data_IF_710255089268
#
_entry.id   IF_710255089268
#
_cell.length_a   1.000
_cell.length_b   1.000
_cell.length_c   1.000
_cell.angle_alpha   90.00
_cell.angle_beta   90.00
_cell.angle_gamma   90.00
#
_symmetry.space_group_name_H-M   'P 1'
#
loop_
_entity.id
_entity.type
_entity.pdbx_description
1 polymer ?
#
# COMPACT_ATOMS: atom_id res chain seq x y z
N UNK A 1 2.54 -19.80 -5.15
CA UNK A 1 3.03 -20.57 -3.92
C UNK A 1 2.75 -19.52 -2.11
N UNK A 2 2.26 -20.71 -1.62
CA UNK A 2 1.59 -20.00 -0.26
C UNK A 2 3.07 -20.41 0.02
N UNK A 3 3.22 -18.81 1.13
CA UNK A 3 4.17 -18.82 2.28
C UNK A 3 3.84 -18.87 3.70
N UNK A 4 4.32 -20.40 4.04
CA UNK A 4 4.63 -20.59 5.22
C UNK A 4 5.77 -20.86 6.12
N UNK A 5 6.95 -19.81 5.15
CA UNK A 5 8.26 -20.27 6.12
C UNK A 5 8.30 -18.60 6.80
N UNK A 6 9.04 -19.25 8.10
CA UNK A 6 8.72 -17.71 8.83
C UNK A 6 9.68 -16.87 8.15
N UNK A 7 9.28 -15.54 8.22
CA UNK A 7 10.78 -13.95 7.80
C UNK A 7 11.70 -14.35 8.63
N UNK A 8 11.56 -14.76 9.89
CA UNK A 8 12.88 -14.78 10.74
C UNK A 8 13.99 -16.02 10.03
N UNK A 9 13.07 -17.49 9.68
CA UNK A 9 13.93 -18.47 9.23
C UNK A 9 14.47 -17.83 7.77
N UNK A 10 14.25 -16.89 6.85
CA UNK A 10 14.42 -16.71 5.44
C UNK A 10 16.13 -15.68 6.16
N UNK A 11 16.95 -15.68 5.14
CA UNK A 11 18.36 -15.06 5.30
C UNK A 11 17.87 -13.80 5.28
N UNK A 12 19.05 -12.98 5.72
CA UNK A 12 18.71 -11.58 5.87
C UNK A 12 18.48 -10.38 4.94
N UNK A 13 19.00 -11.35 3.49
CA UNK A 13 19.14 -10.51 2.03
C UNK A 13 17.88 -10.86 1.41
N UNK A 14 17.25 -11.80 2.07
CA UNK A 14 15.45 -12.01 1.94
C UNK A 14 14.26 -11.70 2.29
N UNK A 15 14.71 -11.38 3.76
CA UNK A 15 13.50 -10.44 4.63
C UNK A 15 13.26 -9.33 4.20
N UNK A 16 11.88 -9.21 4.07
CA UNK A 16 11.16 -7.94 3.08
C UNK A 16 11.94 -6.30 3.87
N UNK A 17 11.89 -6.28 5.60
CA UNK A 17 12.49 -5.00 6.11
C UNK A 17 13.79 -4.95 5.67
N UNK A 18 14.43 -5.87 5.91
CA UNK A 18 16.14 -5.78 5.42
C UNK A 18 16.48 -4.97 3.67
N UNK A 19 15.64 -6.02 3.19
CA UNK A 19 15.76 -5.79 1.26
C UNK A 19 14.80 -4.08 1.35
N UNK A 20 14.02 -3.91 1.99
CA UNK A 20 13.42 -2.21 1.80
C UNK A 20 14.86 -1.40 1.96
N UNK A 21 15.23 -2.13 2.96
CA UNK A 21 16.51 -0.76 3.96
C UNK A 21 17.44 -0.76 2.40
N UNK A 22 17.77 -2.43 2.09
CA UNK A 22 19.49 -1.99 1.10
C UNK A 22 19.27 -2.01 -0.58
N UNK A 23 18.04 -2.61 -0.86
CA UNK A 23 17.62 -2.16 -2.27
C UNK A 23 16.14 -0.97 -2.42
N UNK A 24 16.14 -0.94 -1.58
CA UNK A 24 14.73 0.27 -1.74
C UNK A 24 13.37 -0.75 -2.27
N UNK A 25 12.48 -0.08 -2.03
CA UNK A 25 10.99 -0.71 -2.44
C UNK A 25 10.55 -1.21 -3.87
N UNK A 26 11.60 -0.75 -5.13
CA UNK A 26 11.13 -1.02 -5.84
C UNK A 26 11.78 -2.90 -6.22
N UNK A 27 12.53 -3.38 -5.34
CA UNK A 27 12.88 -4.46 -5.06
C UNK A 27 11.76 -5.69 -4.58
N UNK A 28 10.89 -5.08 -3.93
CA UNK A 28 9.78 -5.73 -3.10
C UNK A 28 8.85 -5.94 -3.81
N UNK A 29 8.16 -7.17 -3.80
CA UNK A 29 6.12 -7.51 -4.25
C UNK A 29 5.04 -6.60 -3.61
N UNK A 30 4.38 -6.61 -3.92
CA UNK A 30 2.82 -5.63 -3.32
C UNK A 30 2.98 -6.58 -1.72
N UNK A 31 3.10 -8.53 -2.06
CA UNK A 31 2.48 -9.09 -0.64
C UNK A 31 3.87 -8.59 -0.12
N UNK A 32 5.20 -8.21 -0.11
CA UNK A 32 5.96 -7.75 0.98
C UNK A 32 6.05 -6.61 1.91
N UNK A 33 5.29 -5.94 0.96
CA UNK A 33 5.05 -4.25 1.37
C UNK A 33 4.02 -4.69 2.21
N UNK A 34 2.57 -5.57 1.74
CA UNK A 34 1.83 -6.04 2.74
C UNK A 34 2.29 -6.69 4.36
N UNK A 35 3.23 -7.58 3.96
CA UNK A 35 4.25 -7.91 4.90
C UNK A 35 4.78 -7.05 5.79
N UNK A 36 5.50 -5.79 5.42
CA UNK A 36 6.21 -5.41 6.22
C UNK A 36 4.94 -4.33 6.89
N UNK A 37 4.40 -3.89 6.41
CA UNK A 37 2.80 -3.16 7.36
C UNK A 37 2.43 -3.96 8.21
N UNK A 38 1.85 -5.18 8.02
CA UNK A 38 1.16 -6.44 9.05
C UNK A 38 2.21 -6.96 9.83
N UNK A 39 3.83 -6.73 10.11
CA UNK A 39 4.48 -6.95 10.72
C UNK A 39 4.37 -8.25 11.48
N UNK A 40 3.30 -9.58 11.10
CA UNK A 40 3.24 -10.97 11.62
C UNK A 40 2.25 -11.34 10.91
N UNK A 41 2.39 -12.93 10.47
CA UNK A 41 1.36 -13.62 9.83
C UNK A 41 0.17 -14.35 10.78
N UNK A 42 -0.22 -15.41 10.36
CA UNK A 42 -1.67 -15.60 11.09
C UNK A 42 -1.23 -16.66 12.67
N UNK A 43 0.46 -16.63 12.85
CA UNK A 43 0.78 -17.26 13.94
C UNK A 43 1.36 -18.42 13.71
N UNK A 44 1.72 -19.01 14.40
CA UNK A 44 2.87 -20.65 14.27
C UNK A 44 1.91 -21.66 13.65
N UNK A 45 2.56 -22.33 12.60
CA UNK A 45 2.05 -23.10 11.66
C UNK A 45 1.23 -23.07 10.52
N UNK A 46 1.19 -21.20 10.48
CA UNK A 46 0.36 -20.79 9.69
C UNK A 46 0.63 -19.87 8.00
N UNK A 47 0.18 -18.69 7.73
CA UNK A 47 0.66 -18.21 6.70
C UNK A 47 1.52 -17.03 7.64
N UNK A 48 2.88 -16.74 6.94
CA UNK A 48 3.84 -15.79 7.01
C UNK A 48 2.94 -14.96 7.07
N UNK A 49 3.69 -13.66 7.08
CA UNK A 49 3.77 -12.26 7.00
C UNK A 49 3.53 -12.02 5.46
N UNK A 50 4.05 -12.36 4.63
CA UNK A 50 4.33 -12.56 3.45
C UNK A 50 2.90 -13.01 2.52
N UNK A 51 3.20 -14.53 3.35
CA UNK A 51 1.73 -15.50 2.75
C UNK A 51 0.68 -14.64 3.25
N UNK A 52 -0.02 -14.06 4.11
CA UNK A 52 -0.52 -12.74 4.65
C UNK A 52 -1.17 -11.95 3.81
N UNK A 53 0.02 -11.38 3.30
CA UNK A 53 0.24 -10.37 2.01
C UNK A 53 -0.40 -11.02 0.73
N UNK A 54 0.02 -12.14 0.45
CA UNK A 54 -0.34 -13.04 -0.71
C UNK A 54 -2.21 -13.23 -0.86
N UNK A 55 -2.16 -13.62 0.56
CA UNK A 55 -3.75 -13.77 0.58
C UNK A 55 -4.86 -12.59 0.56
N UNK A 56 -3.88 -12.00 0.83
CA UNK A 56 -5.18 -10.50 0.83
C UNK A 56 -5.20 -10.11 -0.46
N UNK A 57 -3.78 -10.24 -1.54
CA UNK A 57 -4.15 -9.48 -2.90
C UNK A 57 -4.89 -10.94 -3.75
N UNK A 58 -5.15 -12.04 -3.05
CA UNK A 58 -5.63 -12.85 -3.90
C UNK A 58 -7.20 -12.67 -3.49
N UNK A 59 -7.50 -12.57 -2.26
CA UNK A 59 -9.21 -12.84 -2.10
C UNK A 59 -9.97 -11.16 -2.21
N UNK A 60 -9.16 -9.74 -2.47
CA UNK A 60 -9.33 -8.66 -3.20
C UNK A 60 -9.03 -8.39 -4.36
N UNK A 61 -8.30 -9.74 -5.31
CA UNK A 61 -8.57 -10.13 -6.56
C UNK A 61 -9.33 -10.70 -7.23
N UNK A 62 -10.05 -11.27 -6.40
CA UNK A 62 -11.79 -11.80 -6.95
C UNK A 62 -12.21 -11.35 -7.82
N UNK A 63 -13.27 -11.83 -8.56
CA UNK A 63 -13.93 -11.36 -9.40
C UNK A 63 -13.02 -10.50 -11.04
N UNK A 64 -12.05 -11.29 -10.99
CA UNK A 64 -11.08 -10.43 -12.32
C UNK A 64 -10.59 -8.84 -11.98
N UNK A 65 -11.11 -8.65 -11.03
CA UNK A 65 -10.29 -7.18 -10.53
C UNK A 65 -8.91 -7.24 -9.95
N UNK A 66 -8.01 -6.60 -10.36
CA UNK A 66 -7.02 -5.76 -10.19
C UNK A 66 -6.84 -5.57 -8.44
N UNK A 67 -5.98 -6.40 -8.13
CA UNK A 67 -6.24 -6.10 -6.36
C UNK A 67 -5.33 -5.13 -6.04
N UNK A 68 -4.48 -4.16 -6.32
CA UNK A 68 -4.36 -3.06 -6.19
C UNK A 68 -5.75 -1.65 -6.52
N UNK A 69 -6.33 -2.05 -7.34
CA UNK A 69 -7.58 -1.00 -7.62
C UNK A 69 -8.47 -1.09 -6.31
N UNK A 70 -8.57 -2.99 -6.12
CA UNK A 70 -9.78 -3.09 -4.98
C UNK A 70 -8.86 -2.61 -4.25
N UNK A 71 -7.98 -2.45 -3.60
CA UNK A 71 -6.97 -1.82 -2.20
C UNK A 71 -7.46 -0.61 -1.88
N UNK A 72 -7.65 0.22 -3.10
CA UNK A 72 -8.16 1.75 -2.92
C UNK A 72 -9.32 2.15 -2.89
N UNK A 73 -10.16 1.21 -2.50
CA UNK A 73 -11.92 1.55 -2.55
C UNK A 73 -11.92 0.36 -0.96
N UNK A 74 -10.88 -0.14 -0.49
CA UNK A 74 -11.18 -0.98 0.66
C UNK A 74 -11.83 -0.71 1.82
N UNK A 75 -12.93 -1.47 2.80
CA UNK A 75 -13.30 -1.38 3.70
C UNK A 75 -12.76 -1.90 4.82
N UNK A 76 -12.86 -1.21 5.69
CA UNK A 76 -12.64 -2.35 7.01
C UNK A 76 -13.61 -3.86 7.08
N UNK A 77 -14.48 -3.63 6.69
CA UNK A 77 -14.94 -5.13 6.56
C UNK A 77 -14.65 -5.87 5.76
N UNK A 78 -14.36 -5.60 4.34
CA UNK A 78 -14.04 -6.43 4.08
C UNK A 78 -13.18 -6.82 4.09
N UNK A 79 -11.38 -6.13 4.84
CA UNK A 79 -10.63 -6.72 5.26
C UNK A 79 -10.48 -7.24 6.58
N UNK A 80 -11.52 -7.20 7.21
CA UNK A 80 -11.26 -8.39 8.90
C UNK A 80 -12.53 -9.74 8.00
N UNK A 81 -13.03 -9.57 6.92
CA UNK A 81 -13.11 -11.21 6.21
C UNK A 81 -12.39 -11.94 6.06
N UNK A 82 -10.85 -11.60 5.71
CA UNK A 82 -10.18 -12.28 5.57
C UNK A 82 -8.98 -13.00 6.80
N UNK A 83 -9.51 -14.40 6.58
CA UNK A 83 -8.36 -14.80 7.89
C UNK A 83 -7.55 -14.73 7.90
N UNK A 84 -7.02 -13.96 9.47
CA UNK A 84 -5.54 -13.34 9.96
C UNK A 84 -5.65 -12.30 9.90
N UNK A 85 -6.42 -11.17 9.50
CA UNK A 85 -7.01 -10.03 9.60
C UNK A 85 -7.57 -9.14 10.25
N UNK A 86 -7.28 -8.93 11.33
CA UNK A 86 -8.41 -8.78 12.82
C UNK A 86 -8.34 -6.85 12.90
N UNK A 87 -8.62 -6.16 13.46
CA UNK A 87 -9.07 -4.59 13.35
C UNK A 87 -7.96 -4.16 13.29
N UNK A 88 -6.85 -4.85 14.26
CA UNK A 88 -5.74 -3.83 14.51
C UNK A 88 -4.68 -4.15 13.18
N UNK A 89 -4.68 -4.96 12.27
CA UNK A 89 -4.19 -5.43 10.94
C UNK A 89 -4.75 -4.81 9.82
N UNK A 90 -6.05 -4.58 9.79
CA UNK A 90 -7.13 -4.13 9.21
C UNK A 90 -6.64 -2.34 9.08
N UNK A 91 -6.67 -1.79 10.27
CA UNK A 91 -6.59 -0.45 9.97
C UNK A 91 -5.01 0.30 9.85
N UNK A 92 -4.38 -0.51 10.14
CA UNK A 92 -3.09 -0.29 9.53
C UNK A 92 -2.53 0.07 8.18
N UNK A 93 -3.52 -0.83 7.39
CA UNK A 93 -3.55 -1.57 5.77
C UNK A 93 -4.29 0.02 5.76
N UNK A 94 -5.49 0.17 6.28
CA UNK A 94 -6.34 1.87 5.61
C UNK A 94 -5.60 3.07 5.71
N UNK A 95 -4.65 3.22 6.85
CA UNK A 95 -3.78 4.00 7.56
C UNK A 95 -2.97 4.57 6.37
N UNK A 96 -1.86 3.01 6.54
CA UNK A 96 -1.09 3.23 4.99
C UNK A 96 -1.80 4.36 3.73
N UNK A 97 -2.79 3.08 2.85
CA UNK A 97 -3.59 3.68 1.69
C UNK A 97 -3.51 5.13 2.29
N UNK A 98 -4.56 5.59 3.12
CA UNK A 98 -4.91 7.15 3.76
C UNK A 98 -3.73 7.86 3.64
N UNK A 99 -2.11 8.05 4.28
CA UNK A 99 -1.12 8.73 4.04
C UNK A 99 -0.49 8.67 2.40
N UNK A 100 -0.66 7.49 2.24
CA UNK A 100 -0.41 7.44 0.47
C UNK A 100 -0.88 8.56 -0.32
N UNK A 101 -2.28 8.10 0.10
CA UNK A 101 -2.88 9.06 -0.95
C UNK A 101 -2.49 10.81 -0.37
N UNK A 102 -2.34 11.07 0.90
CA UNK A 102 -2.37 12.33 1.28
C UNK A 102 -0.72 12.90 0.94
N UNK A 103 0.02 12.09 0.95
CA UNK A 103 1.55 11.99 0.02
C UNK A 103 1.30 12.56 -1.29
N UNK A 104 0.56 11.65 -2.06
CA UNK A 104 0.30 11.99 -3.26
C UNK A 104 -0.27 13.61 -3.61
N UNK A 105 -1.32 13.90 -2.78
CA UNK A 105 -2.10 15.41 -2.72
C UNK A 105 -1.31 15.94 -2.34
N UNK A 106 -0.05 16.02 -1.71
CA UNK A 106 0.45 17.12 -0.81
C UNK A 106 2.20 17.81 -2.02
N UNK A 107 1.73 17.43 -3.02
CA UNK A 107 2.59 18.18 -4.02
C UNK A 107 1.99 19.59 -4.32
N UNK A 108 2.84 20.25 -4.38
CA UNK A 108 2.72 21.55 -4.07
C UNK A 108 1.91 21.60 -6.03
N UNK A 109 0.85 22.26 -6.29
CA UNK A 109 0.52 22.45 -7.33
C UNK A 109 1.88 23.52 -7.73
N UNK A 110 2.50 23.25 -9.08
CA UNK A 110 3.40 24.12 -9.88
C UNK A 110 3.05 25.23 -9.93
N UNK A 111 3.34 26.40 -9.07
CA UNK A 111 2.80 27.70 -8.72
C UNK A 111 3.49 28.24 -9.94
N UNK A 112 2.44 28.55 -11.49
CA UNK A 112 2.66 29.61 -12.28
C UNK A 112 3.18 30.47 -11.34
N UNK A 113 4.66 30.97 -11.92
CA UNK A 113 4.89 31.95 -11.05
C UNK A 113 4.43 33.34 -11.88
N UNK A 114 3.46 33.80 -11.11
CA UNK A 114 3.01 35.35 -11.97
C UNK A 114 3.94 36.33 -11.37
N UNK A 115 4.90 36.45 -12.52
CA UNK A 115 5.50 37.89 -12.53
C UNK A 115 5.29 38.63 -13.61
N UNK A 116 4.26 38.30 -14.28
CA UNK A 116 3.99 39.19 -15.56
C UNK A 116 1.74 39.54 -15.39
N UNK A 117 1.23 40.59 -15.51
CA UNK A 117 -0.21 40.50 -15.54
C UNK A 117 -0.93 39.49 -16.37
N UNK A 118 -0.36 39.22 -17.76
CA UNK A 118 -0.73 38.39 -18.56
C UNK A 118 -0.52 37.21 -18.32
N UNK A 119 0.17 36.69 -17.81
CA UNK A 119 0.24 35.66 -17.02
C UNK A 119 -0.62 35.30 -16.35
N UNK A 120 -1.50 36.33 -15.02
CA UNK A 120 -2.20 36.10 -14.10
C UNK A 120 -3.11 36.45 -14.61
N UNK A 121 -3.90 36.98 -15.90
CA UNK A 121 -5.41 37.07 -16.57
C UNK A 121 -5.80 35.73 -17.19
N UNK A 122 -4.13 35.17 -17.75
CA UNK A 122 -4.34 33.38 -18.39
C UNK A 122 -4.66 32.59 -17.52
N UNK A 123 -4.09 32.73 -16.55
CA UNK A 123 -4.19 31.41 -14.99
C UNK A 123 -5.41 32.02 -14.57
N UNK A 124 -6.20 32.73 -14.75
CA UNK A 124 -7.55 32.83 -14.27
C UNK A 124 -8.62 32.59 -14.94
N UNK A 125 -8.35 32.74 -16.26
CA UNK A 125 -9.61 33.18 -17.65
C UNK A 125 -10.41 31.94 -17.61
N UNK A 126 -9.92 30.88 -17.25
CA UNK A 126 -11.37 29.97 -16.71
C UNK A 126 -12.24 29.77 -15.93
N UNK A 127 -11.72 30.90 -14.98
CA UNK A 127 -12.72 30.76 -13.85
C UNK A 127 -13.39 31.65 -13.68
N UNK A 128 -13.22 33.01 -14.52
CA UNK A 128 -14.18 34.59 -14.84
C UNK A 128 -15.21 34.14 -15.72
N UNK A 129 -15.62 32.78 -16.16
CA UNK A 129 -16.70 32.83 -17.43
C UNK A 129 -17.76 32.56 -16.39
#
# INVERSE_FOLDING_TARGET
MTYHVRVLDMPSSDRPRERLLTYGAKSLSTAELLAILLGTGQGPGKLSAVGLGQLILQELGQHQRDPLTALRDVTPHDLTQISGVGPAKATTILAALELGKRVLQAIPPEKTIVDDPAIAAAALSHELM
#
